data_IF_484509289028
#
_entry.id   IF_484509289028
#
_cell.length_a   1.000
_cell.length_b   1.000
_cell.length_c   1.000
_cell.angle_alpha   90.00
_cell.angle_beta   90.00
_cell.angle_gamma   90.00
#
_symmetry.space_group_name_H-M   'P 1'
#
loop_
_entity.id
_entity.type
_entity.pdbx_description
1 polymer ?
#
# COMPACT_ATOMS: atom_id res chain seq x y z
N UNK A 1 -0.18 22.07 10.52
CA UNK A 1 -1.53 21.63 10.02
C UNK A 1 -1.41 20.32 9.14
N UNK A 2 -1.76 19.49 10.10
CA UNK A 2 -2.35 17.61 9.60
C UNK A 2 -2.99 17.58 8.45
N UNK A 3 -3.05 17.03 7.50
CA UNK A 3 -3.54 16.71 6.51
C UNK A 3 -4.60 15.83 6.90
N UNK A 4 -5.75 15.33 6.73
CA UNK A 4 -6.80 14.37 7.26
C UNK A 4 -5.81 13.05 6.59
N UNK A 5 -5.49 13.01 5.75
CA UNK A 5 -4.91 11.77 4.84
C UNK A 5 -3.73 11.75 5.21
N UNK A 6 -2.86 11.98 6.15
CA UNK A 6 -1.59 11.81 6.53
C UNK A 6 -1.54 11.22 8.33
N UNK A 7 -0.42 10.42 7.81
CA UNK A 7 -0.59 9.41 9.54
C UNK A 7 0.38 10.33 10.31
N UNK A 8 0.25 10.39 11.70
CA UNK A 8 1.03 10.97 12.69
C UNK A 8 2.56 10.17 12.64
N UNK A 9 3.59 11.35 13.25
CA UNK A 9 4.65 10.41 13.33
C UNK A 9 5.00 9.52 14.40
N UNK A 10 4.24 9.37 15.42
CA UNK A 10 4.13 7.91 15.76
C UNK A 10 3.32 6.82 15.23
N UNK A 11 2.50 6.95 14.62
CA UNK A 11 1.99 5.88 13.70
C UNK A 11 2.92 5.76 12.06
N UNK A 12 3.64 6.60 12.04
CA UNK A 12 4.84 6.34 10.74
C UNK A 12 6.02 5.36 11.37
N UNK A 13 6.05 5.53 12.58
CA UNK A 13 7.19 4.91 13.11
C UNK A 13 6.57 3.87 13.79
N UNK A 14 5.39 3.23 14.09
CA UNK A 14 5.14 2.09 14.77
C UNK A 14 3.90 1.28 13.41
N UNK A 15 2.45 1.99 13.72
CA UNK A 15 1.90 0.65 12.35
C UNK A 15 2.07 1.08 11.02
N UNK A 16 2.72 1.97 10.29
CA UNK A 16 2.58 2.48 9.19
C UNK A 16 4.11 1.48 9.01
N UNK A 17 5.10 1.53 9.67
CA UNK A 17 6.13 0.95 9.24
C UNK A 17 6.10 -0.64 9.27
N UNK A 18 5.42 -0.76 9.99
CA UNK A 18 5.64 -2.51 10.16
C UNK A 18 4.23 -2.92 9.63
N UNK A 19 3.40 -2.08 8.66
CA UNK A 19 2.60 -2.45 7.32
C UNK A 19 3.21 -2.82 6.22
N UNK A 20 4.23 -1.47 6.31
CA UNK A 20 4.71 -1.26 4.90
C UNK A 20 5.92 -2.58 4.89
N UNK A 21 6.43 -3.22 6.03
CA UNK A 21 7.63 -4.46 5.88
C UNK A 21 6.65 -5.95 5.63
N UNK A 22 5.02 -6.00 6.14
CA UNK A 22 4.46 -6.43 5.81
C UNK A 22 4.24 -6.76 4.49
N UNK A 23 3.42 -5.55 3.60
CA UNK A 23 3.43 -5.29 2.17
C UNK A 23 4.73 -6.09 1.29
N UNK A 24 5.68 -5.48 1.56
CA UNK A 24 6.81 -5.77 1.38
C UNK A 24 7.24 -7.24 1.45
N UNK A 25 7.11 -7.76 2.79
CA UNK A 25 7.24 -9.47 2.52
C UNK A 25 6.50 -10.31 1.80
N UNK A 26 4.95 -9.56 1.49
CA UNK A 26 4.02 -10.63 1.04
C UNK A 26 4.25 -10.45 -0.74
N UNK A 27 4.89 -9.02 -1.27
CA UNK A 27 5.25 -9.25 -2.93
C UNK A 27 6.51 -9.91 -2.79
N UNK A 28 7.35 -9.96 -2.01
CA UNK A 28 8.97 -10.59 -2.27
C UNK A 28 8.12 -12.33 -2.63
N UNK A 29 6.91 -12.84 -1.36
CA UNK A 29 6.54 -14.18 -1.56
C UNK A 29 5.76 -14.10 -2.70
N UNK A 30 5.29 -13.37 -2.97
CA UNK A 30 4.30 -13.55 -4.21
C UNK A 30 5.17 -13.52 -5.77
N UNK A 31 6.75 -12.85 -5.71
CA UNK A 31 7.61 -13.44 -6.76
C UNK A 31 8.22 -14.10 -6.86
N UNK A 32 8.26 -15.14 -5.48
CA UNK A 32 9.09 -16.82 -5.39
C UNK A 32 8.56 -16.97 -5.85
N UNK A 33 7.10 -17.01 -5.71
CA UNK A 33 5.68 -18.35 -5.69
C UNK A 33 5.73 -18.19 -7.39
N UNK A 34 5.60 -17.13 -8.16
CA UNK A 34 5.08 -16.82 -9.71
C UNK A 34 6.29 -16.40 -10.27
N UNK A 35 7.05 -16.21 -9.66
CA UNK A 35 8.26 -15.86 -10.39
C UNK A 35 8.81 -14.83 -11.29
N UNK A 36 7.27 -13.53 -11.05
CA UNK A 36 7.15 -12.68 -11.92
C UNK A 36 8.09 -11.32 -11.67
N UNK A 37 8.18 -10.76 -12.81
CA UNK A 37 8.93 -9.23 -12.68
C UNK A 37 8.43 -8.30 -11.59
N UNK A 38 9.33 -7.57 -11.40
CA UNK A 38 8.83 -6.51 -10.36
C UNK A 38 7.77 -5.39 -11.32
N UNK A 39 7.68 -5.41 -12.52
CA UNK A 39 6.47 -4.49 -13.43
C UNK A 39 5.22 -5.20 -13.01
N UNK A 40 4.88 -6.74 -12.79
CA UNK A 40 3.73 -7.24 -11.74
C UNK A 40 3.59 -6.56 -10.80
N UNK A 41 4.60 -6.71 -10.34
CA UNK A 41 4.26 -6.26 -8.76
C UNK A 41 3.57 -4.72 -8.65
N UNK A 42 4.09 -3.86 -9.64
CA UNK A 42 3.75 -2.63 -9.40
C UNK A 42 2.49 -2.72 -10.21
N UNK A 43 2.07 -3.34 -11.27
CA UNK A 43 0.14 -3.25 -11.83
C UNK A 43 -0.02 -3.92 -10.48
N UNK A 44 -0.38 -5.00 -9.69
CA UNK A 44 -0.88 -4.80 -8.22
C UNK A 44 -1.16 -4.17 -7.59
N UNK A 45 -0.07 -3.41 -7.09
CA UNK A 45 -0.12 -2.29 -6.16
C UNK A 45 -1.05 -1.16 -6.80
N UNK A 46 -0.87 -1.20 -8.23
CA UNK A 46 -1.78 0.33 -8.92
C UNK A 46 -3.23 -0.72 -8.72
N UNK A 47 -3.24 -1.64 -8.89
CA UNK A 47 -5.05 -2.11 -9.22
C UNK A 47 -5.57 -2.04 -7.20
N UNK A 48 -4.50 -2.24 -6.66
CA UNK A 48 -5.17 -2.26 -4.77
C UNK A 48 -5.22 -0.80 -4.69
N UNK A 49 -3.89 0.50 -5.54
CA UNK A 49 -4.31 1.81 -5.06
C UNK A 49 -5.68 2.15 -5.51
N UNK A 50 -5.28 1.77 -6.51
CA UNK A 50 -7.22 2.26 -7.33
C UNK A 50 -8.75 1.86 -6.71
N UNK A 51 -8.06 0.99 -6.14
CA UNK A 51 -9.51 0.26 -5.23
C UNK A 51 -10.02 1.42 -4.32
N UNK A 52 -9.05 1.98 -3.61
CA UNK A 52 -9.40 3.13 -2.51
C UNK A 52 -8.98 4.59 -3.31
N UNK A 53 -9.11 4.38 -4.35
CA UNK A 53 -8.79 5.73 -4.52
C UNK A 53 -10.54 5.85 -5.14
N UNK A 54 -11.18 4.60 -5.38
CA UNK A 54 -12.61 5.17 -5.56
C UNK A 54 -13.26 5.05 -4.79
N UNK A 55 -12.80 4.25 -3.42
CA UNK A 55 -13.65 4.47 -2.58
C UNK A 55 -13.65 5.98 -1.99
N UNK A 56 -12.43 6.54 -1.96
CA UNK A 56 -12.22 7.54 -1.33
C UNK A 56 -13.00 9.09 -1.93
N UNK A 57 -13.29 8.65 -3.16
CA UNK A 57 -13.95 9.66 -4.33
C UNK A 57 -15.77 9.72 -3.91
N UNK A 58 -15.69 8.36 -3.84
CA UNK A 58 -17.44 8.23 -3.23
C UNK A 58 -17.75 8.34 -1.95
N UNK A 59 -17.00 8.86 -1.12
CA UNK A 59 -17.37 8.77 0.31
C UNK A 59 -16.80 10.10 0.64
N UNK A 60 -16.91 11.09 -0.96
CA UNK A 60 -17.32 12.50 -0.59
C UNK A 60 -16.28 13.71 -0.23
N UNK A 61 -15.29 13.18 -0.82
CA UNK A 61 -13.80 13.94 -1.75
C UNK A 61 -14.23 14.68 -2.97
#
# INVERSE_FOLDING_TARGET
MNKPYSFSKDQMNGIVEDTYAKIINECENLKKITKCPDEQVVALLSVIASNYANTAEKNGN
#
